data_IF_472039869165
#
_entry.id   IF_472039869165
#
_cell.length_a   1.000
_cell.length_b   1.000
_cell.length_c   1.000
_cell.angle_alpha   90.00
_cell.angle_beta   90.00
_cell.angle_gamma   90.00
#
_symmetry.space_group_name_H-M   'P 1'
#
loop_
_entity.id
_entity.type
_entity.pdbx_description
1 polymer ?
#
# COMPACT_ATOMS: atom_id res chain seq x y z
N UNK A 1 14.93 -5.21 36.92
CA UNK A 1 14.27 -6.37 35.77
C UNK A 1 13.08 -5.89 34.95
N UNK A 2 13.28 -5.58 33.99
CA UNK A 2 12.35 -5.04 32.38
C UNK A 2 11.47 -6.07 32.27
N UNK A 3 10.23 -6.36 32.17
CA UNK A 3 9.43 -7.56 31.47
C UNK A 3 9.38 -6.31 30.12
N UNK A 4 10.31 -7.82 29.09
CA UNK A 4 9.86 -7.37 27.56
C UNK A 4 8.38 -7.06 26.81
N UNK A 5 7.96 -5.75 27.01
CA UNK A 5 6.17 -5.88 26.53
C UNK A 5 6.30 -6.71 25.17
N UNK A 6 5.02 -7.89 25.29
CA UNK A 6 5.17 -8.70 24.21
C UNK A 6 4.92 -7.77 23.14
N UNK A 7 5.90 -7.68 21.79
CA UNK A 7 5.88 -7.35 20.90
C UNK A 7 4.16 -7.65 20.39
N UNK A 8 3.00 -6.82 20.42
CA UNK A 8 2.20 -6.69 19.85
C UNK A 8 2.18 -7.29 18.38
N UNK A 9 2.14 -8.22 17.96
CA UNK A 9 2.11 -8.63 16.18
C UNK A 9 0.99 -7.96 16.09
N UNK A 10 1.41 -6.76 15.53
CA UNK A 10 0.10 -5.64 15.07
C UNK A 10 0.66 -6.47 13.49
N UNK A 11 -0.49 -7.08 12.93
CA UNK A 11 -1.04 -7.46 11.61
C UNK A 11 -1.34 -6.18 10.96
N UNK A 12 -0.27 -5.79 10.56
CA UNK A 12 -0.40 -4.69 9.24
C UNK A 12 -1.34 -5.13 8.68
N UNK A 13 -2.36 -4.19 8.24
CA UNK A 13 -3.46 -4.40 7.42
C UNK A 13 -3.48 -4.23 5.83
N UNK A 14 -1.71 -3.67 5.83
CA UNK A 14 -1.10 -3.04 4.44
C UNK A 14 -0.55 -4.32 3.57
N UNK A 15 -1.62 -4.50 2.43
CA UNK A 15 -1.33 -5.40 1.62
C UNK A 15 -0.65 -4.56 0.17
N UNK A 16 0.31 -5.33 -0.30
CA UNK A 16 1.11 -4.56 -1.36
C UNK A 16 1.67 -5.51 -2.12
N UNK A 17 1.01 -4.95 -3.32
CA UNK A 17 1.27 -5.47 -4.96
C UNK A 17 2.45 -5.17 -5.86
N UNK A 18 3.45 -5.84 -6.23
CA UNK A 18 3.88 -5.34 -7.36
C UNK A 18 4.01 -5.56 -8.44
N UNK A 19 3.64 -4.97 -9.95
CA UNK A 19 3.92 -6.06 -10.89
C UNK A 19 4.99 -5.03 -11.90
N UNK A 20 5.97 -5.72 -12.62
CA UNK A 20 7.22 -5.22 -12.82
C UNK A 20 7.27 -5.73 -14.82
N UNK A 21 7.66 -5.50 -15.52
CA UNK A 21 7.68 -5.48 -16.98
C UNK A 21 9.37 -5.02 -17.10
N UNK A 22 10.30 -5.09 -18.41
CA UNK A 22 11.06 -4.73 -18.70
C UNK A 22 11.40 -3.16 -18.68
N UNK A 23 10.23 -2.64 -18.53
CA UNK A 23 10.01 -1.04 -19.18
C UNK A 23 9.37 -0.52 -18.34
N UNK A 24 8.23 -1.18 -16.82
CA UNK A 24 7.21 -0.57 -16.37
C UNK A 24 7.18 -0.93 -15.25
N UNK A 25 6.80 -0.32 -13.80
CA UNK A 25 6.22 -1.04 -12.70
C UNK A 25 4.82 -0.30 -12.78
N UNK A 26 4.37 -1.25 -11.96
CA UNK A 26 2.67 -1.40 -11.09
C UNK A 26 2.81 -1.53 -9.95
N UNK A 27 2.32 -0.46 -8.74
CA UNK A 27 2.20 -0.76 -7.55
C UNK A 27 0.92 -1.22 -7.09
N UNK A 28 0.33 -1.31 -6.25
CA UNK A 28 -1.02 -1.50 -5.67
C UNK A 28 -0.49 -1.29 -3.79
N UNK A 29 -1.06 -0.53 -3.21
CA UNK A 29 -1.46 -0.64 -2.22
C UNK A 29 -2.66 -0.45 -0.95
N UNK A 30 -3.35 -1.72 -0.69
CA UNK A 30 -4.31 -1.25 0.44
C UNK A 30 -4.54 -1.36 1.88
N UNK A 31 -4.75 -0.13 1.94
CA UNK A 31 -4.60 0.15 3.68
C UNK A 31 -5.60 0.97 3.99
N UNK A 32 -5.31 1.02 5.58
CA UNK A 32 -6.18 2.16 6.29
C UNK A 32 -5.98 3.15 5.87
N UNK A 33 -6.48 4.29 5.58
CA UNK A 33 -6.18 5.54 6.05
C UNK A 33 -5.95 6.00 7.54
N UNK A 34 -6.16 7.88 7.69
CA UNK A 34 -5.89 8.34 9.23
C UNK A 34 -7.22 8.06 9.80
N UNK A 35 -8.26 8.20 9.16
CA UNK A 35 -9.87 7.91 9.42
C UNK A 35 -10.25 6.49 9.46
N UNK A 36 -9.23 5.32 9.18
CA UNK A 36 -9.48 4.21 8.37
C UNK A 36 -10.85 3.78 8.39
N UNK A 37 -11.37 3.72 7.22
CA UNK A 37 -11.02 4.47 6.14
C UNK A 37 -10.32 3.15 4.91
N UNK A 38 -10.53 2.09 4.38
CA UNK A 38 -10.02 1.58 3.37
C UNK A 38 -9.58 2.34 2.25
N UNK A 39 -8.54 2.67 1.72
CA UNK A 39 -8.08 2.98 0.75
C UNK A 39 -7.09 1.85 -0.06
N UNK A 40 -7.08 2.23 -1.17
CA UNK A 40 -6.65 1.43 -2.75
C UNK A 40 -5.78 2.57 -3.16
N UNK A 41 -4.34 2.73 -2.51
CA UNK A 41 -3.17 3.77 -3.32
C UNK A 41 -2.81 2.94 -4.64
N UNK A 42 -2.06 3.77 -5.46
CA UNK A 42 -1.88 2.80 -6.96
C UNK A 42 -0.90 3.73 -7.46
N UNK A 43 0.25 3.68 -7.96
CA UNK A 43 1.38 3.74 -8.39
C UNK A 43 1.54 3.28 -10.02
N UNK A 44 1.95 3.95 -10.82
CA UNK A 44 2.94 3.41 -12.20
C UNK A 44 3.64 4.28 -12.57
N UNK A 45 4.34 3.45 -13.51
CA UNK A 45 5.50 4.24 -14.13
C UNK A 45 7.14 3.43 -14.72
N UNK A 46 7.58 4.32 -15.91
CA UNK A 46 8.64 3.73 -16.26
C UNK A 46 9.45 3.70 -15.14
N UNK A 47 10.63 2.51 -15.50
CA UNK A 47 11.57 2.19 -15.14
C UNK A 47 13.12 3.05 -15.20
N UNK A 48 12.59 3.42 -16.71
CA UNK A 48 14.16 4.46 -17.11
C UNK A 48 13.46 5.48 -17.26
N UNK A 49 12.58 6.21 -16.70
CA UNK A 49 11.82 7.43 -17.51
C UNK A 49 10.91 8.30 -15.94
N UNK A 50 10.87 9.37 -16.33
CA UNK A 50 9.90 10.01 -15.23
C UNK A 50 8.19 9.73 -15.81
N UNK A 51 8.68 9.12 -16.43
CA UNK A 51 6.59 9.09 -17.04
C UNK A 51 5.91 7.82 -16.07
N UNK A 52 5.02 8.75 -14.97
CA UNK A 52 4.60 8.06 -13.95
C UNK A 52 3.55 8.78 -13.82
N UNK A 53 2.58 7.83 -12.74
CA UNK A 53 1.22 8.86 -11.70
C UNK A 53 1.25 7.92 -10.44
N UNK A 54 0.14 8.63 -10.26
CA UNK A 54 -0.76 7.47 -8.68
C UNK A 54 -1.91 8.33 -8.73
N UNK A 55 -2.42 7.13 -7.66
CA UNK A 55 -3.98 7.08 -7.64
C UNK A 55 -4.20 6.89 -6.14
N UNK A 56 -4.85 7.64 -5.23
CA UNK A 56 -5.90 6.85 -4.12
C UNK A 56 -7.17 6.84 -4.31
N UNK A 57 -8.13 5.61 -4.62
CA UNK A 57 -9.39 5.26 -4.46
C UNK A 57 -9.75 5.23 -2.99
N UNK A 58 -10.89 5.15 -2.29
CA UNK A 58 -11.72 5.02 -1.06
C UNK A 58 -12.14 3.63 -1.65
N UNK A 59 -11.91 2.76 -1.28
CA UNK A 59 -13.00 1.34 -1.03
C UNK A 59 -13.95 1.18 -0.32
N UNK A 60 -15.32 1.79 -1.71
CA UNK A 60 -16.54 1.79 -1.00
C UNK A 60 -16.93 0.54 -0.50
N UNK A 61 -18.05 -0.15 0.25
CA UNK A 61 -18.76 -1.13 0.73
C UNK A 61 -17.90 -2.54 1.09
N UNK A 62 -17.33 -2.07 1.94
CA UNK A 62 -16.42 -2.42 3.22
C UNK A 62 -17.19 -2.07 4.51
N UNK A 63 -18.58 -1.95 4.58
CA UNK A 63 -19.01 -1.78 6.12
C UNK A 63 -19.87 -2.89 6.62
#
# INVERSE_FOLDING_TARGET
>A
MIEPSPLKLTFSQDTWWRWESPTRYYLAWLHRDLLGDWVLSRWWGGLANRHGGQRHDPVVGFH
#
